data_IF_731853086451
#
_entry.id   IF_731853086451
#
_cell.length_a   1.000
_cell.length_b   1.000
_cell.length_c   1.000
_cell.angle_alpha   90.00
_cell.angle_beta   90.00
_cell.angle_gamma   90.00
#
_symmetry.space_group_name_H-M   'P 1'
#
loop_
_entity.id
_entity.type
_entity.pdbx_description
1 polymer ?
#
# COMPACT_ATOMS: atom_id res chain seq x y z
N UNK A 1 3.95 27.25 -7.17
CA UNK A 1 3.73 27.41 -5.89
C UNK A 1 3.00 28.12 -5.77
N UNK A 2 1.86 27.41 -5.09
CA UNK A 2 0.23 28.29 -4.41
C UNK A 2 0.56 29.24 -2.56
N UNK A 3 -0.04 30.19 -3.46
CA UNK A 3 -0.13 30.88 -2.16
C UNK A 3 -0.32 30.21 -0.46
N UNK A 4 -1.78 29.16 -0.95
CA UNK A 4 -2.02 28.83 0.16
C UNK A 4 -0.77 27.36 0.21
N UNK A 5 -0.26 26.70 -0.38
CA UNK A 5 1.23 26.11 0.19
C UNK A 5 2.20 26.73 1.07
N UNK A 6 2.23 27.63 0.76
CA UNK A 6 3.40 28.37 1.38
C UNK A 6 2.82 28.88 2.91
N UNK A 7 1.41 29.40 3.02
CA UNK A 7 0.84 29.85 4.22
C UNK A 7 0.70 28.32 4.81
N UNK A 8 0.57 27.09 4.45
CA UNK A 8 1.07 25.88 5.17
C UNK A 8 1.90 25.58 6.00
N UNK A 9 3.14 26.02 5.06
CA UNK A 9 3.93 25.74 5.36
C UNK A 9 4.87 26.39 6.39
N UNK A 10 4.25 28.15 6.46
CA UNK A 10 4.41 29.00 7.43
C UNK A 10 3.59 28.79 8.74
N UNK A 11 2.51 28.35 8.90
CA UNK A 11 1.74 27.69 9.37
C UNK A 11 2.08 26.83 10.21
N UNK A 12 3.11 25.24 9.98
CA UNK A 12 3.58 24.31 10.35
C UNK A 12 5.00 25.05 11.14
N UNK A 13 5.43 25.62 10.50
CA UNK A 13 7.10 26.40 11.21
C UNK A 13 6.51 26.96 12.59
N UNK A 14 5.45 27.44 12.52
CA UNK A 14 5.37 29.07 13.87
C UNK A 14 4.37 27.89 14.89
N UNK A 15 3.63 26.61 14.29
CA UNK A 15 2.80 26.13 15.15
C UNK A 15 3.64 26.01 16.95
N UNK A 16 4.91 25.81 16.66
CA UNK A 16 5.10 25.98 18.15
C UNK A 16 5.10 26.52 18.86
N UNK A 17 4.82 27.92 18.34
CA UNK A 17 4.65 29.15 18.97
C UNK A 17 3.34 29.79 18.85
N UNK A 18 2.26 29.37 18.60
CA UNK A 18 1.02 29.35 18.21
C UNK A 18 -0.19 28.49 18.76
N UNK A 19 -0.75 28.78 19.65
CA UNK A 19 -1.21 27.36 20.84
C UNK A 19 -2.30 26.63 19.61
N UNK A 20 -2.07 26.15 18.69
CA UNK A 20 -2.92 25.40 17.65
C UNK A 20 -2.92 24.05 18.10
N UNK A 21 -3.95 23.95 17.98
CA UNK A 21 -4.58 22.02 18.17
C UNK A 21 -4.61 21.55 16.92
N UNK A 22 -3.83 20.04 17.73
CA UNK A 22 -2.74 19.46 16.51
C UNK A 22 -3.94 18.60 15.41
N UNK A 23 -4.94 18.18 15.79
CA UNK A 23 -5.80 18.43 14.41
C UNK A 23 -6.53 19.49 13.31
N UNK A 24 -6.20 20.43 13.62
CA UNK A 24 -6.11 21.77 12.95
C UNK A 24 -4.72 21.91 11.90
N UNK A 25 -4.03 21.38 12.33
CA UNK A 25 -2.55 21.06 11.47
C UNK A 25 -2.60 20.20 10.50
N UNK A 26 -2.93 19.57 10.24
CA UNK A 26 -3.43 18.44 9.72
C UNK A 26 -2.76 18.14 8.31
N UNK A 27 -4.17 19.33 7.47
CA UNK A 27 -4.61 19.91 6.33
C UNK A 27 -2.99 20.56 5.95
N UNK A 28 -2.32 20.77 6.79
CA UNK A 28 -1.39 21.72 6.02
C UNK A 28 0.43 21.00 6.15
N UNK A 29 0.03 19.31 6.89
CA UNK A 29 1.83 19.06 6.73
C UNK A 29 1.90 18.66 5.09
N UNK A 30 1.49 18.13 4.56
CA UNK A 30 1.51 17.70 2.81
C UNK A 30 1.69 19.09 2.48
N UNK A 31 0.94 19.83 2.18
CA UNK A 31 1.32 21.39 1.50
C UNK A 31 2.84 21.90 2.25
N UNK A 32 2.84 21.81 3.43
CA UNK A 32 4.21 22.42 3.87
C UNK A 32 5.15 21.13 3.63
N UNK A 33 5.17 20.23 3.46
CA UNK A 33 6.53 19.35 3.26
C UNK A 33 6.96 19.97 2.17
N UNK A 34 5.55 19.88 1.01
CA UNK A 34 5.99 20.03 -0.72
C UNK A 34 6.94 21.40 -0.97
N UNK A 35 6.32 22.64 -0.23
CA UNK A 35 7.17 23.72 0.15
C UNK A 35 8.75 23.35 0.59
N UNK A 36 8.71 22.22 1.83
CA UNK A 36 9.60 22.52 2.65
C UNK A 36 11.24 21.60 1.45
N UNK A 37 10.61 20.84 0.62
CA UNK A 37 11.38 20.01 -0.37
C UNK A 37 11.66 20.89 -1.29
N UNK A 38 11.07 22.20 -2.16
CA UNK A 38 11.08 22.96 -3.15
C UNK A 38 12.04 23.91 -2.76
N UNK A 39 12.15 24.39 -1.00
CA UNK A 39 12.86 24.90 -0.63
C UNK A 39 14.58 24.61 -0.21
N UNK A 40 14.19 23.20 -0.25
CA UNK A 40 15.57 22.96 0.42
C UNK A 40 15.40 22.86 1.97
N UNK A 41 14.91 22.84 2.72
CA UNK A 41 14.59 22.68 4.04
C UNK A 41 14.54 21.56 5.03
N UNK A 42 15.72 21.30 4.76
CA UNK A 42 15.69 19.37 5.06
C UNK A 42 15.06 19.30 6.90
N UNK A 43 15.77 20.02 6.98
CA UNK A 43 15.49 20.26 9.28
C UNK A 43 14.57 20.03 9.28
N UNK A 44 13.46 20.39 8.86
CA UNK A 44 12.09 20.38 8.72
C UNK A 44 11.32 18.54 8.28
N UNK A 45 12.07 18.10 7.79
CA UNK A 45 11.90 16.78 7.01
C UNK A 45 11.52 15.48 8.26
N UNK A 46 12.52 15.25 9.14
CA UNK A 46 12.03 14.02 10.42
C UNK A 46 11.53 14.47 11.53
N UNK A 47 11.08 15.69 11.39
CA UNK A 47 9.66 16.51 11.90
C UNK A 47 8.26 16.34 12.01
N UNK A 48 7.68 16.57 10.60
CA UNK A 48 6.59 16.37 9.67
C UNK A 48 6.29 15.16 9.01
N UNK A 49 7.59 13.91 8.83
CA UNK A 49 7.51 13.03 8.34
C UNK A 49 6.55 12.06 9.20
N UNK A 50 6.89 12.22 10.51
CA UNK A 50 5.61 11.19 11.83
C UNK A 50 4.33 11.37 11.41
N UNK A 51 4.51 12.89 11.36
CA UNK A 51 2.74 13.52 12.00
C UNK A 51 2.12 13.41 10.40
N UNK A 52 2.84 13.24 9.49
CA UNK A 52 1.85 13.13 7.80
C UNK A 52 1.71 11.18 8.05
N UNK A 53 2.65 10.38 8.76
CA UNK A 53 2.62 8.98 8.35
C UNK A 53 1.38 9.13 9.41
N UNK A 54 1.70 9.58 10.30
CA UNK A 54 0.04 9.24 11.20
C UNK A 54 -1.25 9.27 11.23
N UNK A 55 -1.38 10.29 10.26
CA UNK A 55 -2.87 10.77 9.92
C UNK A 55 -3.13 10.73 8.58
N UNK A 56 -1.66 10.46 7.52
CA UNK A 56 -2.45 9.92 6.39
C UNK A 56 -3.69 8.33 6.09
N UNK A 57 -4.26 8.25 5.62
CA UNK A 57 -4.68 7.35 5.22
C UNK A 57 -3.99 6.38 4.31
N UNK A 58 -3.77 5.05 4.16
CA UNK A 58 -3.25 3.59 2.99
C UNK A 58 -3.38 4.54 1.49
N UNK A 59 -4.57 4.84 0.97
CA UNK A 59 -4.84 5.68 -0.26
C UNK A 59 -4.05 6.85 0.00
N UNK A 60 -4.34 7.86 0.53
CA UNK A 60 -3.57 8.99 0.57
C UNK A 60 -1.72 8.81 0.67
N UNK A 61 -1.35 8.45 1.49
CA UNK A 61 0.26 7.60 1.72
C UNK A 61 0.66 6.85 0.07
N UNK A 62 -0.08 6.31 -0.31
CA UNK A 62 0.45 6.12 -1.65
C UNK A 62 0.65 6.85 -2.96
N UNK A 63 -0.93 7.95 -2.45
CA UNK A 63 -0.13 9.50 -3.55
C UNK A 63 1.05 10.35 -2.78
N UNK A 64 1.24 10.48 -1.88
CA UNK A 64 1.81 10.96 -0.84
C UNK A 64 3.42 10.42 -1.38
N UNK A 65 3.47 9.10 -1.01
CA UNK A 65 4.79 8.36 -1.26
C UNK A 65 5.19 8.51 -3.05
N UNK A 66 4.08 8.33 -4.32
CA UNK A 66 4.04 8.65 -5.24
C UNK A 66 5.26 10.26 -5.81
N UNK A 67 4.41 11.40 -5.00
CA UNK A 67 4.99 12.81 -5.05
C UNK A 67 6.73 12.81 -4.69
N UNK A 68 6.72 11.89 -3.70
CA UNK A 68 7.85 12.27 -2.86
C UNK A 68 8.98 11.01 -3.23
N UNK A 69 8.96 9.82 -4.14
CA UNK A 69 9.97 9.10 -4.18
C UNK A 69 9.63 7.88 -3.29
N UNK A 70 8.95 8.11 -1.67
CA UNK A 70 8.96 7.28 -0.79
C UNK A 70 8.43 5.39 -1.07
N UNK A 71 9.34 5.18 -1.44
CA UNK A 71 8.95 3.33 -1.47
C UNK A 71 8.60 2.75 -0.94
N UNK A 72 9.12 3.15 0.39
CA UNK A 72 8.63 1.69 1.48
C UNK A 72 7.56 2.22 1.77
N UNK A 73 6.62 3.60 1.69
CA UNK A 73 5.81 3.86 2.37
C UNK A 73 4.71 3.27 0.72
N UNK A 74 5.28 3.27 -0.22
CA UNK A 74 4.15 2.60 -1.55
C UNK A 74 4.37 1.61 -1.49
N UNK A 75 5.37 0.58 -0.85
CA UNK A 75 4.97 -0.67 -0.75
C UNK A 75 4.19 -1.48 0.08
N UNK A 76 4.49 -0.64 1.96
CA UNK A 76 3.55 -0.95 2.65
C UNK A 76 2.26 -0.67 2.55
N UNK A 77 1.78 0.15 1.99
CA UNK A 77 0.02 1.00 1.51
C UNK A 77 -0.24 0.06 0.59
N UNK A 78 0.20 -0.49 -0.09
CA UNK A 78 -0.18 -1.50 -1.36
C UNK A 78 -0.73 -2.74 -0.52
N UNK A 79 0.22 -3.02 0.25
CA UNK A 79 0.56 -4.69 0.98
C UNK A 79 -0.57 -4.50 2.11
N UNK A 80 -1.03 -2.93 2.71
CA UNK A 80 -2.08 -3.06 3.99
C UNK A 80 -3.43 -3.01 2.87
N UNK A 81 -3.51 -2.77 1.74
CA UNK A 81 -4.87 -2.61 1.44
C UNK A 81 -5.35 -3.29 0.42
N UNK A 82 -4.22 -4.59 0.20
CA UNK A 82 -4.41 -5.73 -0.51
C UNK A 82 -4.69 -6.58 0.66
N UNK A 83 -4.69 -6.73 1.76
CA UNK A 83 -4.77 -7.59 3.07
C UNK A 83 -6.16 -7.10 3.26
N UNK A 84 -7.08 -5.58 3.38
CA UNK A 84 -7.58 -5.05 3.81
C UNK A 84 -8.84 -6.27 3.63
N UNK A 85 -9.94 -6.39 4.28
CA UNK A 85 -11.52 -7.14 4.18
C UNK A 85 -12.09 -5.96 3.35
N UNK A 86 -12.23 -5.04 3.63
CA UNK A 86 -13.33 -3.95 2.32
C UNK A 86 -12.37 -3.55 1.26
N UNK A 87 -13.17 -3.74 0.46
CA UNK A 87 -13.20 -3.47 -0.94
C UNK A 87 -12.49 -2.36 -1.23
N UNK A 88 -11.76 -1.87 -2.47
CA UNK A 88 -11.73 -0.39 -2.77
C UNK A 88 -13.08 -0.01 -3.21
N UNK A 89 -13.50 1.81 -2.66
CA UNK A 89 -14.26 1.91 -2.93
C UNK A 89 -14.01 2.99 -4.21
N UNK A 90 -15.13 3.53 -4.89
CA UNK A 90 -15.25 4.26 -6.46
C UNK A 90 -14.24 5.58 -6.27
N UNK A 91 -14.49 6.12 -4.79
CA UNK A 91 -13.61 7.63 -5.16
C UNK A 91 -12.12 7.30 -4.39
N UNK A 92 -11.63 5.98 -4.06
CA UNK A 92 -10.07 5.07 -3.33
C UNK A 92 -9.64 5.12 -4.85
N UNK A 93 -10.78 4.56 -5.92
CA UNK A 93 -9.77 3.90 -6.92
C UNK A 93 -9.28 4.79 -7.84
N UNK A 94 -10.37 6.12 -7.98
CA UNK A 94 -10.05 7.16 -8.68
C UNK A 94 -9.16 8.31 -8.31
N UNK A 95 -8.78 7.83 -6.87
CA UNK A 95 -7.43 8.99 -6.43
C UNK A 95 -6.26 8.06 -6.90
N UNK A 96 -6.44 7.04 -6.88
CA UNK A 96 -5.06 5.73 -6.93
C UNK A 96 -4.75 5.65 -8.03
N UNK A 97 -5.81 5.61 -8.90
CA UNK A 97 -5.60 5.75 -10.76
C UNK A 97 -5.25 3.84 -11.13
N UNK A 98 -5.10 4.13 -12.09
CA UNK A 98 -5.60 2.41 -12.73
C UNK A 98 -4.20 1.28 -12.56
N UNK A 99 -2.95 2.41 -12.23
CA UNK A 99 -1.88 1.09 -12.12
C UNK A 99 -1.90 0.62 -10.50
N UNK A 100 -2.18 1.44 -9.70
CA UNK A 100 -2.05 1.24 -8.46
C UNK A 100 -3.30 0.20 -8.08
N UNK A 101 -4.54 0.39 -8.40
CA UNK A 101 -5.56 -0.31 -8.63
C UNK A 101 -5.52 -2.12 -9.52
N UNK A 102 -4.77 -2.17 -10.53
CA UNK A 102 -4.97 -3.34 -11.04
C UNK A 102 -3.58 -3.71 -10.02
N UNK A 103 -2.67 -3.11 -9.64
CA UNK A 103 -1.61 -3.67 -8.59
C UNK A 103 -2.21 -3.96 -7.32
N UNK A 104 -2.73 -3.78 -6.71
CA UNK A 104 -4.27 -4.07 -5.68
C UNK A 104 -4.62 -5.24 -6.02
N UNK A 105 -5.57 -5.35 -6.54
CA UNK A 105 -6.28 -6.36 -7.24
C UNK A 105 -5.55 -7.66 -7.64
N UNK A 106 -4.33 -7.39 -8.48
CA UNK A 106 -3.45 -8.67 -8.84
C UNK A 106 -3.00 -9.46 -7.48
N UNK A 107 -2.64 -8.31 -6.47
CA UNK A 107 -1.64 -8.82 -4.66
C UNK A 107 -3.09 -9.53 -4.24
N UNK A 108 -4.22 -8.86 -4.09
CA UNK A 108 -5.58 -9.68 -3.56
C UNK A 108 -5.83 -11.04 -4.22
N UNK A 109 -5.71 -11.13 -5.60
CA UNK A 109 -6.16 -12.19 -5.96
C UNK A 109 -4.63 -13.43 -5.38
N UNK A 110 -3.94 -13.14 -5.64
CA UNK A 110 -2.68 -14.05 -5.51
C UNK A 110 -2.45 -14.18 -3.81
N UNK A 111 -3.27 -13.30 -3.24
CA UNK A 111 -3.20 -13.54 -1.47
C UNK A 111 -4.55 -14.35 -1.43
N UNK A 112 -5.52 -14.14 -2.03
CA UNK A 112 -6.52 -15.18 -1.74
C UNK A 112 -6.75 -16.60 -2.52
N UNK A 113 -5.68 -16.90 -3.30
CA UNK A 113 -5.64 -18.13 -4.20
C UNK A 113 -4.55 -19.04 -3.42
N UNK A 114 -3.82 -18.31 -2.48
CA UNK A 114 -2.98 -19.27 -1.45
C UNK A 114 -3.66 -19.62 -0.34
N UNK A 115 -5.26 -18.79 0.19
CA UNK A 115 -6.21 -19.21 1.25
C UNK A 115 -6.09 -20.41 1.25
N UNK A 116 -5.64 -21.41 2.11
CA UNK A 116 -6.43 -22.75 1.74
C UNK A 116 -7.82 -22.91 2.31
N UNK A 117 -8.65 -22.74 1.54
CA UNK A 117 -9.85 -22.94 2.08
C UNK A 117 -10.02 -24.68 1.73
N UNK A 118 -9.78 -25.44 2.38
CA UNK A 118 -9.89 -26.86 2.79
C UNK A 118 -11.47 -27.06 2.67
N UNK A 119 -12.34 -27.02 1.49
CA UNK A 119 -13.39 -27.48 1.02
C UNK A 119 -13.78 -29.07 1.24
N UNK A 120 -13.82 -29.48 2.21
CA UNK A 120 -14.28 -30.88 2.34
C UNK A 120 -15.99 -30.87 1.27
N UNK A 121 -15.58 -31.39 0.14
CA UNK A 121 -16.94 -31.70 -0.93
C UNK A 121 -17.94 -32.36 -0.38
N UNK A 122 -17.97 -33.10 0.74
CA UNK A 122 -18.92 -33.89 1.26
C UNK A 122 -19.46 -32.63 2.09
N UNK A 123 -19.07 -31.85 3.19
CA UNK A 123 -19.73 -31.07 3.85
C UNK A 123 -19.19 -29.57 3.53
N UNK A 124 -20.73 -29.01 2.54
CA UNK A 124 -20.81 -27.73 2.27
C UNK A 124 -20.20 -26.70 3.72
N UNK A 125 -19.12 -26.37 3.65
CA UNK A 125 -18.30 -25.18 4.47
C UNK A 125 -17.72 -24.96 5.75
N UNK A 126 -16.92 -25.83 6.25
CA UNK A 126 -16.11 -25.46 7.24
C UNK A 126 -14.79 -26.22 6.80
N UNK A 127 -13.59 -25.79 7.16
CA UNK A 127 -12.05 -24.70 7.46
C UNK A 127 -11.29 -25.99 7.88
N UNK A 128 -10.49 -27.19 7.75
CA UNK A 128 -9.70 -27.68 8.33
C UNK A 128 -8.55 -26.77 8.85
N UNK A 129 -8.35 -26.71 10.38
CA UNK A 129 -7.14 -25.94 10.85
C UNK A 129 -6.30 -27.22 11.16
N UNK A 130 -5.19 -27.43 10.94
CA UNK A 130 -3.33 -27.78 11.11
C UNK A 130 -3.85 -28.82 10.25
N UNK A 131 -3.43 -28.86 8.99
CA UNK A 131 -2.52 -29.41 8.34
C UNK A 131 -2.93 -30.83 7.88
N UNK A 132 -3.73 -31.31 8.92
CA UNK A 132 -4.35 -32.95 8.70
C UNK A 132 -5.21 -33.09 7.32
N UNK A 133 -4.81 -33.95 6.89
CA UNK A 133 -5.38 -34.67 5.40
C UNK A 133 -6.84 -35.46 5.61
N UNK A 134 -7.28 -35.48 6.97
CA UNK A 134 -8.25 -36.00 7.72
C UNK A 134 -9.09 -34.76 8.08
N UNK A 135 -10.63 -35.10 7.76
CA UNK A 135 -11.44 -33.70 7.99
C UNK A 135 -11.85 -34.74 9.47
N UNK A 136 -11.91 -33.69 10.24
CA UNK A 136 -12.51 -34.10 11.63
C UNK A 136 -13.71 -34.39 11.95
N UNK A 137 -14.59 -34.81 10.70
CA UNK A 137 -16.55 -34.65 10.50
C UNK A 137 -16.56 -36.21 10.39
N UNK A 138 -15.79 -36.39 9.40
CA UNK A 138 -15.90 -37.79 8.50
C UNK A 138 -14.85 -38.97 9.02
N UNK A 139 -13.47 -38.19 9.25
CA UNK A 139 -12.31 -39.08 9.19
C UNK A 139 -11.78 -39.56 8.23
N UNK A 140 -12.47 -39.39 6.94
CA UNK A 140 -12.00 -39.35 5.55
C UNK A 140 -10.69 -38.64 4.65
N UNK A 141 -10.21 -39.36 4.45
CA UNK A 141 -8.74 -38.95 4.00
C UNK A 141 -9.03 -38.67 2.07
N UNK A 142 -10.65 -39.35 2.02
CA UNK A 142 -10.78 -39.30 0.57
C UNK A 142 -10.78 -38.48 -0.34
N UNK A 143 -11.66 -37.24 0.03
CA UNK A 143 -12.71 -36.11 -0.23
C UNK A 143 -11.62 -34.72 0.10
N UNK A 144 -10.91 -34.56 0.46
CA UNK A 144 -9.79 -33.43 0.51
C UNK A 144 -9.00 -33.23 -0.87
N UNK A 145 -10.33 -32.52 -2.36
CA UNK A 145 -9.25 -32.02 -2.51
C UNK A 145 -7.93 -31.34 -2.23
N UNK A 146 -6.61 -32.23 -2.12
CA UNK A 146 -5.88 -31.73 -1.41
C UNK A 146 -5.10 -31.08 -3.17
N UNK A 147 -5.31 -29.70 -3.39
CA UNK A 147 -4.42 -29.40 -4.63
C UNK A 147 -2.95 -29.24 -3.83
N UNK A 148 -2.03 -30.18 -3.71
CA UNK A 148 -0.91 -29.75 -3.06
C UNK A 148 -0.17 -28.47 -4.03
N UNK A 149 -0.21 -27.42 -3.39
CA UNK A 149 0.52 -25.78 -4.10
C UNK A 149 0.77 -25.71 -2.56
N UNK A 150 2.17 -25.57 -2.55
CA UNK A 150 3.21 -26.04 -1.37
C UNK A 150 2.27 -24.62 -0.24
N UNK A 151 2.66 -25.21 1.07
CA UNK A 151 1.88 -24.32 2.03
C UNK A 151 3.40 -23.48 2.44
N UNK A 152 2.99 -22.25 1.85
CA UNK A 152 3.51 -20.74 2.26
C UNK A 152 2.94 -20.00 1.94
N UNK A 153 2.30 -19.77 2.90
CA UNK A 153 1.19 -18.09 2.66
C UNK A 153 2.64 -17.41 2.34
N UNK A 154 2.17 -16.29 0.97
CA UNK A 154 2.96 -15.51 0.59
C UNK A 154 3.29 -14.28 2.17
N UNK A 155 4.49 -14.92 2.84
CA UNK A 155 4.51 -13.94 3.52
C UNK A 155 4.97 -12.43 3.36
N UNK A 156 4.51 -11.59 4.61
CA UNK A 156 4.93 -10.56 4.29
C UNK A 156 5.96 -9.59 3.62
N UNK A 157 6.92 -10.45 4.12
CA UNK A 157 8.25 -10.56 2.95
C UNK A 157 8.49 -10.58 1.79
N UNK A 158 7.66 -11.67 1.08
CA UNK A 158 7.31 -12.20 -0.52
C UNK A 158 6.57 -11.72 -0.91
N UNK A 159 5.64 -11.06 -0.26
CA UNK A 159 4.49 -9.67 -0.91
C UNK A 159 5.62 -8.66 -1.47
N UNK A 160 5.94 -8.08 -0.35
CA UNK A 160 6.92 -6.98 -0.13
C UNK A 160 8.17 -7.09 -1.58
N UNK A 161 8.63 -8.42 -1.78
CA UNK A 161 9.58 -8.53 -2.22
C UNK A 161 9.15 -8.52 -3.91
N UNK A 162 7.52 -8.76 -4.44
CA UNK A 162 7.13 -8.67 -5.55
C UNK A 162 6.52 -7.34 -5.78
N UNK A 163 6.08 -6.70 -5.15
CA UNK A 163 5.51 -5.42 -4.80
C UNK A 163 6.76 -3.93 -5.61
N UNK A 164 8.25 -4.55 -4.97
CA UNK A 164 9.09 -4.11 -5.44
C UNK A 164 9.63 -4.28 -7.16
N UNK A 165 9.61 -5.11 -6.94
CA UNK A 165 10.36 -6.26 -7.95
C UNK A 165 9.31 -5.54 -9.27
N UNK A 166 7.93 -5.67 -9.08
CA UNK A 166 7.15 -4.09 -9.86
C UNK A 166 7.27 -3.10 -10.35
N UNK A 167 7.70 -2.58 -9.18
CA UNK A 167 7.62 -0.62 -9.34
C UNK A 167 9.07 -0.67 -9.94
N UNK A 168 10.22 -1.93 -9.68
CA UNK A 168 11.45 -1.66 -10.47
C UNK A 168 11.28 -1.67 -12.09
N UNK A 169 10.45 -2.89 -12.19
CA UNK A 169 10.53 -3.67 -14.02
C UNK A 169 9.28 -1.92 -14.20
N UNK A 170 8.54 -1.65 -13.86
CA UNK A 170 7.88 -0.31 -14.13
C UNK A 170 8.40 1.30 -14.63
N UNK A 171 9.33 1.35 -13.56
CA UNK A 171 10.42 2.52 -13.50
C UNK A 171 11.72 1.91 -14.64
N UNK A 172 12.03 1.04 -14.96
CA UNK A 172 13.06 0.69 -15.49
C UNK A 172 12.19 0.34 -17.22
N UNK A 173 11.10 0.18 -16.97
CA UNK A 173 10.05 0.88 -18.51
C UNK A 173 10.50 2.25 -19.04
N UNK A 174 9.75 2.49 -18.02
CA UNK A 174 9.97 4.31 -17.97
C UNK A 174 10.90 5.26 -18.73
N UNK A 175 12.26 4.34 -17.96
CA UNK A 175 13.44 4.90 -18.28
C UNK A 175 13.83 4.36 -20.07
N UNK A 176 13.19 3.20 -20.16
CA UNK A 176 13.62 3.14 -21.84
C UNK A 176 12.12 3.56 -22.51
N UNK A 177 11.54 3.80 -22.67
CA UNK A 177 10.37 4.74 -23.51
C UNK A 177 11.23 6.53 -22.94
N UNK A 178 11.43 6.93 -22.37
CA UNK A 178 12.14 8.27 -22.09
C UNK A 178 13.62 8.11 -23.10
N UNK A 179 14.34 7.07 -22.79
CA UNK A 179 15.48 6.85 -24.01
C UNK A 179 15.19 6.44 -25.68
N UNK A 180 14.22 6.48 -25.64
CA UNK A 180 13.91 5.46 -27.30
C UNK A 180 13.30 7.22 -27.77
N UNK A 181 12.46 7.73 -26.85
CA UNK A 181 11.89 9.78 -27.47
C UNK A 181 13.21 10.57 -28.05
N UNK A 182 14.32 9.90 -27.56
CA UNK A 182 15.42 10.82 -27.84
C UNK A 182 15.94 10.04 -28.74
N UNK A 183 15.30 10.16 -30.28
CA UNK A 183 16.27 9.94 -30.93
C UNK A 183 15.76 11.15 -32.63
N UNK A 184 16.32 12.25 -33.10
CA UNK A 184 16.49 13.21 -33.71
C UNK A 184 15.81 12.56 -35.24
#
# INVERSE_FOLDING_TARGET
MSAADFESFLTVLYAPRITWKEPDLAQHYVPAYRIAKQVGYEELEPCILPLIEAQLDDVDKIIFAREFDKEEWLINSHMRLSKRKEPLTPQEARKLGLESVHMICHLREEILYVAPTHLCLSHMGRTCSNGSTACSKCNSTASVLCQAAGVTGLTDESIKSRINDKLKAEREALEKERAKGSVP
#
